data_IF_589786482317
#
_entry.id   IF_589786482317
#
_cell.length_a   1.000
_cell.length_b   1.000
_cell.length_c   1.000
_cell.angle_alpha   90.00
_cell.angle_beta   90.00
_cell.angle_gamma   90.00
#
_symmetry.space_group_name_H-M   'P 1'
#
loop_
_entity.id
_entity.type
_entity.pdbx_description
1 polymer ?
#
# COMPACT_ATOMS: atom_id res chain seq x y z
N UNK A 1 -13.10 -10.53 -4.77
CA UNK A 1 -11.96 -9.24 -5.29
C UNK A 1 -10.85 -10.21 -5.58
N UNK A 2 -10.58 -11.28 -5.98
CA UNK A 2 -10.07 -12.14 -6.78
C UNK A 2 -10.28 -12.10 -8.14
N UNK A 3 -9.65 -11.78 -8.95
CA UNK A 3 -10.11 -11.83 -10.31
C UNK A 3 -10.24 -13.50 -10.58
N UNK A 4 -10.68 -13.65 -11.89
CA UNK A 4 -10.89 -15.24 -12.32
C UNK A 4 -9.44 -15.54 -13.86
N UNK A 5 -9.12 -16.65 -13.19
CA UNK A 5 -8.22 -17.08 -14.16
C UNK A 5 -8.34 -16.35 -15.35
N UNK A 6 -7.40 -16.19 -16.26
CA UNK A 6 -7.67 -16.25 -17.92
C UNK A 6 -7.52 -17.55 -18.69
N UNK A 7 -8.73 -17.07 -19.39
CA UNK A 7 -9.48 -17.93 -20.17
C UNK A 7 -8.19 -18.86 -21.49
N UNK A 8 -7.34 -17.86 -21.98
CA UNK A 8 -6.81 -18.29 -23.28
C UNK A 8 -5.09 -18.10 -22.65
N UNK A 9 -4.83 -18.25 -21.49
CA UNK A 9 -3.29 -17.99 -20.88
C UNK A 9 -2.77 -19.35 -19.77
N UNK A 10 -2.36 -20.33 -20.02
CA UNK A 10 -1.77 -21.09 -18.87
C UNK A 10 -0.18 -21.47 -18.90
N UNK A 11 0.07 -21.18 -17.59
CA UNK A 11 1.71 -21.19 -16.80
C UNK A 11 2.35 -22.89 -18.14
N UNK A 12 3.65 -22.60 -18.32
CA UNK A 12 4.17 -23.96 -18.78
C UNK A 12 3.63 -25.05 -18.39
N UNK A 13 3.63 -25.20 -16.93
CA UNK A 13 3.15 -26.29 -16.00
C UNK A 13 1.82 -26.80 -16.25
N UNK A 14 1.14 -25.72 -16.85
CA UNK A 14 -0.34 -26.01 -17.05
C UNK A 14 -1.30 -25.93 -16.06
N UNK A 15 -0.13 -25.21 -15.34
CA UNK A 15 -1.34 -24.35 -14.41
C UNK A 15 -2.09 -23.28 -14.26
N UNK A 16 -3.65 -22.91 -13.59
CA UNK A 16 -3.94 -21.65 -14.43
C UNK A 16 -3.28 -19.94 -14.09
N UNK A 17 -3.16 -19.14 -14.99
CA UNK A 17 -2.82 -17.83 -15.14
C UNK A 17 -3.79 -16.72 -14.65
N UNK A 18 -3.18 -16.12 -13.80
CA UNK A 18 -4.18 -14.77 -13.41
C UNK A 18 -3.59 -13.19 -13.65
N UNK A 19 -4.48 -12.41 -13.40
CA UNK A 19 -4.11 -11.08 -13.57
C UNK A 19 -3.37 -10.43 -12.11
N UNK A 20 -2.39 -9.46 -12.00
CA UNK A 20 -2.21 -8.85 -11.14
C UNK A 20 -2.14 -7.35 -11.77
N UNK A 21 -2.71 -6.43 -11.36
CA UNK A 21 -2.38 -4.99 -11.44
C UNK A 21 -1.39 -4.55 -10.01
N UNK A 22 -0.53 -3.32 -10.24
CA UNK A 22 0.06 -2.49 -9.20
C UNK A 22 -1.13 -1.95 -8.78
N UNK A 23 -1.63 -2.42 -7.68
CA UNK A 23 -2.34 -1.65 -6.51
C UNK A 23 -1.58 -0.42 -6.10
N UNK A 24 -2.09 1.17 -5.80
CA UNK A 24 -1.54 2.27 -5.29
C UNK A 24 -2.65 2.00 -4.29
N UNK A 25 -2.34 2.52 -3.16
CA UNK A 25 -2.78 3.71 -1.79
C UNK A 25 -3.13 4.72 -2.10
N UNK A 26 -3.94 5.67 -2.07
CA UNK A 26 -4.30 6.86 -1.73
C UNK A 26 -4.88 7.42 -0.71
N UNK A 27 -4.46 8.43 -0.15
CA UNK A 27 -4.39 9.04 0.89
C UNK A 27 -5.04 10.43 1.01
N UNK A 28 -6.43 10.86 1.18
CA UNK A 28 -6.65 12.01 1.33
C UNK A 28 -6.72 13.08 2.16
N UNK A 29 -6.71 14.61 1.83
CA UNK A 29 -6.64 15.14 3.13
C UNK A 29 -6.00 15.36 4.05
N UNK A 30 -4.38 14.77 3.60
CA UNK A 30 -3.45 15.13 4.22
C UNK A 30 -2.90 16.46 4.50
N UNK A 31 -3.11 16.99 5.59
CA UNK A 31 -2.66 18.48 6.01
C UNK A 31 -1.32 18.58 6.34
N UNK A 32 0.28 17.49 6.57
CA UNK A 32 1.03 17.38 6.77
C UNK A 32 1.76 16.23 6.16
N UNK A 33 3.20 16.04 6.28
CA UNK A 33 4.15 14.79 5.89
C UNK A 33 5.21 15.18 6.45
N UNK A 34 5.05 13.74 7.73
CA UNK A 34 6.39 14.22 8.11
C UNK A 34 7.68 12.68 8.01
N UNK A 35 8.85 12.75 7.44
CA UNK A 35 9.51 11.94 7.14
C UNK A 35 10.56 11.69 7.92
N UNK A 36 10.59 10.55 8.66
CA UNK A 36 11.78 10.38 9.23
C UNK A 36 12.68 9.18 9.27
N UNK A 37 14.48 9.77 9.59
CA UNK A 37 15.22 7.65 8.81
C UNK A 37 14.85 7.98 7.39
N UNK A 38 14.99 9.01 6.44
CA UNK A 38 14.33 8.52 5.31
C UNK A 38 15.85 8.12 3.78
N UNK A 39 16.39 7.15 3.14
CA UNK A 39 17.33 7.29 2.50
C UNK A 39 17.51 8.74 1.73
N UNK A 40 18.56 9.03 1.07
CA UNK A 40 18.63 10.00 -0.10
C UNK A 40 17.67 10.01 -1.16
N UNK A 41 17.92 8.30 -1.77
CA UNK A 41 17.54 8.01 -3.12
C UNK A 41 15.53 7.89 -2.69
N UNK A 42 15.42 8.17 -1.73
CA UNK A 42 14.09 7.86 -1.24
C UNK A 42 12.75 7.40 -2.50
N UNK A 43 13.30 8.41 -3.75
CA UNK A 43 12.05 8.20 -4.96
C UNK A 43 12.17 6.96 -5.10
N UNK A 44 13.19 6.21 -5.62
CA UNK A 44 13.35 4.93 -6.23
C UNK A 44 13.49 3.92 -5.04
N UNK A 45 13.74 4.47 -4.09
CA UNK A 45 13.33 3.11 -2.74
C UNK A 45 12.35 2.48 -2.84
N UNK A 46 12.80 1.10 -2.34
CA UNK A 46 11.35 0.45 -2.28
C UNK A 46 10.72 0.17 -0.57
N UNK A 47 10.18 0.16 -0.04
CA UNK A 47 9.64 0.36 1.33
C UNK A 47 8.74 -0.51 1.67
N UNK A 48 9.12 -1.73 2.53
CA UNK A 48 8.09 -2.65 3.14
C UNK A 48 7.53 -1.94 4.27
N UNK A 49 6.41 -2.06 4.54
CA UNK A 49 5.19 -1.42 5.46
C UNK A 49 5.96 -3.00 6.42
N UNK A 50 5.70 -2.17 8.04
CA UNK A 50 5.86 -3.20 9.09
C UNK A 50 4.89 -2.68 9.64
N UNK A 51 3.90 -2.05 9.90
CA UNK A 51 2.83 -1.10 11.00
C UNK A 51 2.62 -0.05 10.30
N UNK A 52 0.80 -0.14 10.33
CA UNK A 52 0.17 1.13 10.27
C UNK A 52 -0.14 1.34 11.76
N UNK A 53 -0.09 2.95 12.00
CA UNK A 53 -1.16 2.74 13.76
C UNK A 53 -1.38 4.25 13.69
N UNK A 54 -2.74 4.61 14.49
CA UNK A 54 -3.03 5.82 14.86
C UNK A 54 -2.33 6.07 15.84
N UNK A 55 -1.76 7.68 16.18
CA UNK A 55 -1.15 8.15 16.84
C UNK A 55 -2.30 9.11 17.69
N UNK A 56 -1.34 9.14 19.48
CA UNK A 56 -2.65 9.54 20.01
C UNK A 56 -1.96 11.21 20.22
N UNK A 57 -3.42 12.08 19.53
CA UNK A 57 -2.72 13.45 19.30
C UNK A 57 -3.59 13.81 20.67
N UNK A 58 -2.54 15.18 21.12
CA UNK A 58 -3.00 15.63 22.30
C UNK A 58 -4.41 16.45 21.81
N UNK A 59 -5.01 16.80 23.10
CA UNK A 59 -6.52 17.10 23.01
C UNK A 59 -6.54 18.67 22.59
N UNK A 60 -5.37 19.62 21.99
CA UNK A 60 -5.50 20.64 21.50
C UNK A 60 -5.71 20.52 19.84
N UNK A 61 -5.57 19.40 19.07
CA UNK A 61 -5.12 19.30 17.67
C UNK A 61 -6.55 18.34 17.39
N UNK A 62 -7.55 19.07 16.45
CA UNK A 62 -8.87 18.48 15.87
C UNK A 62 -8.31 17.47 14.87
N UNK A 63 -6.84 16.24 14.75
CA UNK A 63 -6.60 15.84 13.65
C UNK A 63 -5.85 14.84 14.40
N UNK A 64 -6.45 13.49 13.02
CA UNK A 64 -5.98 12.12 12.99
C UNK A 64 -4.38 12.05 12.38
N UNK A 65 -3.31 11.55 13.31
CA UNK A 65 -1.95 11.70 13.19
C UNK A 65 -1.89 9.93 12.97
N UNK A 66 -1.76 9.42 11.78
CA UNK A 66 -1.54 8.09 11.66
C UNK A 66 0.20 7.64 11.18
N UNK A 67 1.10 7.10 11.75
CA UNK A 67 2.67 6.62 11.58
C UNK A 67 2.54 5.12 10.85
N UNK A 68 3.23 5.37 10.12
CA UNK A 68 4.03 4.16 9.18
C UNK A 68 5.06 3.99 8.91
N UNK A 69 5.47 2.61 9.91
CA UNK A 69 6.69 2.32 10.21
C UNK A 69 7.33 0.93 8.76
N UNK A 70 8.60 1.54 8.44
CA UNK A 70 8.97 0.55 7.63
C UNK A 70 10.26 -0.01 7.75
N UNK A 71 10.50 -1.45 7.29
CA UNK A 71 11.80 -2.17 7.29
C UNK A 71 12.82 -1.55 7.56
N UNK A 72 13.73 -1.57 8.13
CA UNK A 72 14.83 -0.89 8.39
C UNK A 72 14.89 0.68 9.14
N UNK A 73 13.67 0.99 9.62
CA UNK A 73 13.89 2.45 10.85
C UNK A 73 13.07 3.30 9.95
N UNK A 74 13.05 3.54 8.49
CA UNK A 74 12.37 4.72 7.82
C UNK A 74 11.12 5.03 8.37
N UNK A 75 10.24 5.88 8.89
CA UNK A 75 8.73 6.08 9.21
C UNK A 75 8.34 7.28 8.70
N UNK A 76 7.04 7.69 8.41
CA UNK A 76 6.35 8.46 8.13
C UNK A 76 4.94 8.56 8.84
N UNK A 77 5.03 10.13 9.07
CA UNK A 77 3.92 10.69 9.97
C UNK A 77 2.73 11.30 8.68
N UNK A 78 1.18 10.74 8.73
CA UNK A 78 0.40 11.41 7.86
C UNK A 78 -0.47 12.05 9.08
N UNK A 79 -0.57 13.75 9.42
CA UNK A 79 -1.29 14.13 9.74
C UNK A 79 -2.96 14.20 9.33
N UNK A 80 -3.72 14.26 9.43
CA UNK A 80 -5.17 14.42 8.25
C UNK A 80 -6.30 14.60 9.31
N UNK A 81 -7.27 15.60 8.99
CA UNK A 81 -8.94 15.68 9.10
C UNK A 81 -9.47 14.74 9.76
N UNK A 82 -8.93 13.43 8.25
CA UNK A 82 -9.98 12.43 8.40
C UNK A 82 -9.40 11.67 7.42
N UNK A 83 -9.39 9.72 8.18
CA UNK A 83 -8.60 8.74 6.69
C UNK A 83 -9.67 8.30 6.05
N UNK A 84 -9.24 8.93 4.53
CA UNK A 84 -9.70 8.25 4.04
C UNK A 84 -8.80 8.20 2.82
N UNK A 85 -9.17 6.65 2.62
CA UNK A 85 -8.01 5.80 1.86
C UNK A 85 -9.06 5.20 0.88
N UNK A 86 -8.03 5.44 -0.53
CA UNK A 86 -8.81 4.52 -1.90
C UNK A 86 -7.55 3.87 -2.59
N UNK A 87 -8.24 2.85 -2.91
CA UNK A 87 -7.43 1.58 -3.68
C UNK A 87 -8.25 1.63 -5.06
N UNK A 88 -6.97 1.40 -6.06
CA UNK A 88 -7.00 1.52 -7.16
C UNK A 88 -5.76 1.26 -7.88
N UNK A 89 -6.09 0.41 -9.38
CA UNK A 89 -4.94 0.42 -9.89
C UNK A 89 -4.19 1.27 -10.76
N UNK A 90 -2.87 1.08 -10.66
CA UNK A 90 -2.08 2.05 -10.87
C UNK A 90 -1.31 2.02 -12.15
N UNK A 91 -1.35 0.60 -12.49
CA UNK A 91 -0.91 0.15 -14.12
C UNK A 91 -1.92 -0.79 -14.52
N UNK A 92 -2.00 -1.48 -15.77
CA UNK A 92 -2.53 -2.48 -16.66
C UNK A 92 -2.21 -3.70 -15.68
N UNK A 93 -2.98 -4.70 -15.27
CA UNK A 93 -3.00 -6.22 -15.09
C UNK A 93 -1.74 -6.82 -15.96
N UNK A 94 -1.00 -7.17 -14.94
CA UNK A 94 0.66 -8.51 -15.95
C UNK A 94 0.13 -9.97 -15.48
N UNK A 95 0.15 -10.56 -16.54
CA UNK A 95 -0.49 -12.22 -16.04
C UNK A 95 0.95 -12.92 -15.14
N UNK A 96 0.19 -13.56 -14.16
CA UNK A 96 1.11 -14.15 -12.60
C UNK A 96 0.18 -15.58 -12.77
N UNK A 97 0.91 -16.70 -12.37
CA UNK A 97 0.63 -17.99 -11.82
C UNK A 97 0.23 -17.86 -9.73
N UNK A 98 0.47 -16.60 -9.32
CA UNK A 98 0.53 -16.26 -7.58
C UNK A 98 -0.78 -15.31 -8.01
N UNK A 99 -1.87 -16.12 -7.56
CA UNK A 99 -3.13 -15.67 -6.61
C UNK A 99 -2.92 -15.47 -5.00
N UNK A 100 -2.72 -14.18 -4.74
CA UNK A 100 -2.94 -13.70 -3.19
C UNK A 100 -4.42 -14.64 -2.73
N UNK A 101 -4.06 -15.74 -2.05
CA UNK A 101 -5.23 -16.45 -1.43
C UNK A 101 -5.99 -15.76 0.27
N UNK A 102 -7.05 -15.54 -0.29
CA UNK A 102 -7.61 -14.57 0.91
C UNK A 102 -8.41 -15.97 1.78
N UNK A 103 -7.70 -16.75 2.28
CA UNK A 103 -8.42 -17.84 3.59
C UNK A 103 -8.92 -16.72 4.60
N UNK A 104 -10.08 -17.08 4.65
CA UNK A 104 -11.18 -16.34 5.86
C UNK A 104 -10.87 -17.55 7.01
#
# INVERSE_FOLDING_TARGET
WERPALSDVNASSGGAVHERALCGLRINYVVDVQKRHWPTDWRTAFFNILALKPMAVSQQDDGCVMEFSFSGGPSLRLITEQINLVLGDLDDGRPTNLQPRHDI
#
